data_IF_550463424185
#
_entry.id   IF_550463424185
#
_cell.length_a   1.000
_cell.length_b   1.000
_cell.length_c   1.000
_cell.angle_alpha   90.00
_cell.angle_beta   90.00
_cell.angle_gamma   90.00
#
_symmetry.space_group_name_H-M   'P 1'
#
loop_
_entity.id
_entity.type
_entity.pdbx_description
1 polymer ?
#
# COMPACT_ATOMS: atom_id res chain seq x y z
N UNK A 1 2.17 14.39 0.54
CA UNK A 1 1.94 13.77 1.69
C UNK A 1 2.47 14.18 3.36
N UNK A 2 3.36 14.56 3.31
CA UNK A 2 3.70 15.18 4.36
C UNK A 2 3.02 16.29 5.11
N UNK A 3 2.79 17.69 3.85
CA UNK A 3 2.56 18.64 4.08
C UNK A 3 0.54 18.41 4.17
N UNK A 4 -0.10 17.02 4.18
CA UNK A 4 -0.86 16.59 4.49
C UNK A 4 -1.14 16.04 5.69
N UNK A 5 -0.14 16.15 6.28
CA UNK A 5 -0.08 15.59 7.90
C UNK A 5 0.16 13.67 7.75
N UNK A 6 -0.39 13.28 6.44
CA UNK A 6 -0.18 11.77 6.00
C UNK A 6 1.13 11.04 6.39
N UNK A 7 1.22 9.84 6.84
CA UNK A 7 2.69 9.25 7.17
C UNK A 7 2.54 7.98 5.70
N UNK A 8 3.46 7.77 5.49
CA UNK A 8 4.10 7.22 4.29
C UNK A 8 4.46 5.69 4.89
N UNK A 9 4.14 4.43 4.04
CA UNK A 9 4.49 3.61 4.22
C UNK A 9 5.69 2.94 3.68
N UNK A 10 6.48 2.04 3.77
CA UNK A 10 8.15 1.66 2.99
C UNK A 10 7.66 0.91 1.90
N UNK A 11 6.78 0.03 1.79
CA UNK A 11 6.59 -0.42 0.22
C UNK A 11 5.78 0.77 -0.20
N UNK A 12 6.44 0.65 -2.27
CA UNK A 12 5.42 1.28 -2.96
C UNK A 12 5.34 0.27 -4.13
N UNK A 13 4.75 0.49 -5.12
CA UNK A 13 4.44 -0.10 -6.45
C UNK A 13 4.21 0.76 -7.16
N UNK A 14 5.00 0.31 -8.15
CA UNK A 14 5.03 1.61 -9.67
C UNK A 14 4.80 0.15 -10.85
N UNK A 15 3.73 0.65 -11.54
CA UNK A 15 2.96 -0.05 -12.93
C UNK A 15 3.31 0.45 -13.76
N UNK A 16 4.65 0.22 -14.42
CA UNK A 16 5.31 0.67 -15.57
C UNK A 16 3.99 0.13 -17.01
N UNK A 17 3.97 0.98 -17.95
CA UNK A 17 3.23 0.56 -18.94
C UNK A 17 2.09 -0.04 -18.88
N UNK A 18 0.81 0.14 -18.01
CA UNK A 18 -0.06 -0.07 -17.52
C UNK A 18 -1.40 -0.35 -18.49
N UNK A 19 -1.20 -0.12 -19.40
CA UNK A 19 -1.97 -0.48 -20.45
C UNK A 19 -1.47 -1.97 -21.52
N UNK A 20 -0.46 -2.33 -21.18
CA UNK A 20 -0.11 -3.69 -21.83
C UNK A 20 0.49 -4.89 -20.60
N UNK A 21 0.04 -4.36 -19.22
CA UNK A 21 0.18 -5.38 -18.16
C UNK A 21 -1.10 -6.12 -17.82
N UNK A 22 -2.40 -5.85 -18.36
CA UNK A 22 -3.63 -6.75 -18.10
C UNK A 22 -3.71 -6.96 -19.44
N UNK A 23 -4.50 -8.68 -18.71
CA UNK A 23 -4.88 -9.18 -20.22
C UNK A 23 -6.64 -8.37 -20.70
N UNK A 24 -7.59 -9.23 -21.31
CA UNK A 24 -8.75 -8.15 -21.90
C UNK A 24 -9.44 -8.38 -21.06
N UNK A 25 -9.55 -9.89 -19.68
CA UNK A 25 -10.15 -9.74 -18.46
C UNK A 25 -10.43 -9.18 -17.44
N UNK A 26 -8.95 -8.08 -17.69
CA UNK A 26 -8.46 -7.19 -16.31
C UNK A 26 -7.81 -8.12 -15.66
N UNK A 27 -7.25 -9.00 -16.09
CA UNK A 27 -6.08 -9.80 -15.06
C UNK A 27 -4.86 -9.28 -15.11
N UNK A 28 -3.92 -8.73 -14.34
CA UNK A 28 -2.22 -9.25 -14.15
C UNK A 28 -1.95 -10.07 -15.27
N UNK A 29 -1.26 -9.68 -16.51
CA UNK A 29 0.03 -10.82 -16.83
C UNK A 29 0.96 -11.59 -16.52
N UNK A 30 1.51 -10.35 -15.36
CA UNK A 30 2.71 -11.03 -14.71
C UNK A 30 1.95 -10.99 -13.23
N UNK A 31 2.01 -12.42 -12.26
CA UNK A 31 1.85 -12.12 -11.11
C UNK A 31 2.95 -11.71 -10.46
N UNK A 32 3.88 -11.13 -10.76
CA UNK A 32 4.76 -10.38 -9.67
C UNK A 32 4.58 -9.16 -9.09
N UNK A 33 3.23 -8.64 -10.27
CA UNK A 33 2.67 -7.26 -9.50
C UNK A 33 1.89 -7.68 -8.68
N UNK A 34 0.83 -9.01 -8.69
CA UNK A 34 0.04 -9.59 -7.74
C UNK A 34 0.96 -9.78 -6.01
N UNK A 35 2.08 -10.20 -6.07
CA UNK A 35 2.75 -10.36 -5.47
C UNK A 35 3.12 -8.93 -4.46
N UNK A 36 3.80 -8.23 -5.26
CA UNK A 36 4.20 -7.06 -4.55
C UNK A 36 2.85 -5.89 -4.08
N UNK A 37 2.18 -6.22 -4.84
CA UNK A 37 0.44 -5.24 -4.36
C UNK A 37 0.58 -6.19 -2.60
N UNK A 38 0.46 -7.08 -3.08
CA UNK A 38 -0.14 -7.93 -1.30
C UNK A 38 1.00 -7.52 -0.31
N UNK A 39 1.95 -7.65 -0.31
CA UNK A 39 3.45 -6.58 0.13
C UNK A 39 2.86 -5.58 0.59
N UNK A 40 2.29 -4.60 -0.32
CA UNK A 40 2.31 -3.30 -0.12
C UNK A 40 0.72 -2.97 1.01
N UNK A 41 -0.34 -3.51 0.43
CA UNK A 41 -1.32 -3.74 0.81
C UNK A 41 -1.13 -4.24 2.41
N UNK A 42 -0.74 -5.23 2.57
CA UNK A 42 -0.49 -5.80 4.14
C UNK A 42 0.45 -4.71 5.16
N UNK A 43 1.85 -4.24 4.42
CA UNK A 43 1.89 -3.41 5.03
C UNK A 43 1.22 -1.60 5.13
N UNK A 44 0.59 -1.28 4.77
CA UNK A 44 -0.68 -0.42 4.87
C UNK A 44 -1.64 -0.85 5.66
N UNK A 45 -1.43 -1.62 6.06
CA UNK A 45 -3.28 -2.54 6.67
C UNK A 45 -2.39 -2.75 8.23
N UNK A 46 -1.06 -2.72 8.56
CA UNK A 46 -0.46 -3.46 9.27
C UNK A 46 -0.46 -1.88 10.25
N UNK A 47 0.45 -0.95 9.26
CA UNK A 47 0.75 0.71 9.80
C UNK A 47 -0.60 1.37 10.40
N UNK A 48 -1.37 1.16 9.18
CA UNK A 48 -3.17 1.59 9.64
C UNK A 48 -3.46 1.50 10.98
N UNK A 49 -3.22 -0.31 11.46
CA UNK A 49 -3.77 -0.53 12.86
C UNK A 49 -3.21 -0.05 13.96
N UNK A 50 -1.73 -0.19 13.26
CA UNK A 50 -0.99 0.87 14.57
C UNK A 50 -0.77 1.72 15.18
N UNK A 51 -1.35 2.31 13.80
CA UNK A 51 -0.79 3.83 14.00
C UNK A 51 -2.39 4.93 14.72
N UNK A 52 -3.53 3.53 14.37
CA UNK A 52 -4.86 4.10 14.60
C UNK A 52 -5.34 3.44 16.30
N UNK A 53 -4.17 2.46 16.97
CA UNK A 53 -4.15 2.05 17.92
C UNK A 53 -3.45 2.60 18.51
N UNK A 54 -1.96 3.50 18.24
CA UNK A 54 -1.23 4.56 18.68
C UNK A 54 -2.09 5.33 19.54
N UNK A 55 -2.90 6.25 18.43
CA UNK A 55 -3.46 7.49 18.62
C UNK A 55 -4.68 7.01 19.97
N UNK A 56 -5.48 5.88 19.55
CA UNK A 56 -6.41 5.92 20.59
C UNK A 56 -5.99 5.35 21.39
N UNK A 57 -5.37 5.35 22.46
CA UNK A 57 -4.60 4.47 23.75
C UNK A 57 -3.67 5.22 24.13
N UNK A 58 -2.37 5.96 23.87
CA UNK A 58 -1.55 6.12 23.91
C UNK A 58 -1.10 7.56 24.43
N UNK A 59 -1.62 8.34 25.73
CA UNK A 59 -1.29 9.27 25.78
C UNK A 59 -0.42 10.27 25.28
N UNK A 60 -0.48 11.44 24.67
CA UNK A 60 0.40 12.24 24.41
C UNK A 60 1.36 12.48 25.04
N UNK A 61 2.69 12.67 24.97
CA UNK A 61 3.82 13.09 26.09
C UNK A 61 3.97 14.09 26.12
#
# INVERSE_FOLDING_TARGET
>A
MRELGLVTIFNDINFGHAGKIFAEDGKLLDEHFVRRTAKFLDELIWMARVLRHGRENIAPA
#
